data_IF_069178618297
#
_entry.id   IF_069178618297
#
_cell.length_a   1.000
_cell.length_b   1.000
_cell.length_c   1.000
_cell.angle_alpha   90.00
_cell.angle_beta   90.00
_cell.angle_gamma   90.00
#
_symmetry.space_group_name_H-M   'P 1'
#
loop_
_entity.id
_entity.type
_entity.pdbx_description
1 polymer ?
#
# COMPACT_ATOMS: atom_id res chain seq x y z
N UNK A 1 -4.49 -13.00 -10.63
CA UNK A 1 -5.65 -12.63 -9.88
C UNK A 1 -5.39 -11.03 -9.34
N UNK A 2 -6.11 -10.39 -9.72
CA UNK A 2 -5.75 -8.86 -8.56
C UNK A 2 -6.14 -8.80 -7.32
N UNK A 3 -6.41 -8.17 -6.32
CA UNK A 3 -5.96 -8.14 -5.26
C UNK A 3 -6.72 -6.51 -5.04
N UNK A 4 -7.64 -6.36 -4.26
CA UNK A 4 -7.88 -4.78 -4.01
C UNK A 4 -7.21 -4.49 -2.02
N UNK A 5 -6.65 -3.22 -2.12
CA UNK A 5 -6.30 -3.02 -1.62
C UNK A 5 -6.42 -1.48 -0.81
N UNK A 6 -7.37 -1.04 0.48
CA UNK A 6 -7.48 -0.05 0.63
C UNK A 6 -6.62 0.63 1.21
N UNK A 7 -6.27 1.87 0.30
CA UNK A 7 -5.22 2.64 1.31
C UNK A 7 -5.63 3.84 2.12
N UNK A 8 -5.26 4.00 3.12
CA UNK A 8 -5.69 5.31 4.00
C UNK A 8 -4.48 5.98 3.93
N UNK A 9 -4.69 7.39 3.55
CA UNK A 9 -3.35 8.67 3.69
C UNK A 9 -3.30 9.32 5.36
N UNK A 10 -2.65 10.00 5.19
CA UNK A 10 -2.66 10.92 6.51
C UNK A 10 -3.39 12.01 6.38
N UNK A 11 -3.80 12.43 5.36
CA UNK A 11 -5.13 13.72 5.01
C UNK A 11 -6.65 12.82 5.07
N UNK A 12 -6.79 11.12 5.87
CA UNK A 12 -7.58 10.57 5.56
C UNK A 12 -8.58 10.25 4.71
N UNK A 13 -7.83 10.76 3.49
CA UNK A 13 -8.25 9.84 1.59
C UNK A 13 -8.21 8.69 1.80
N UNK A 14 -9.18 7.92 1.45
CA UNK A 14 -8.95 6.63 1.31
C UNK A 14 -9.32 6.31 -0.45
N UNK A 15 -8.15 5.87 -0.94
CA UNK A 15 -7.71 5.41 -2.23
C UNK A 15 -7.91 3.57 -2.28
N UNK A 16 -8.69 3.20 -3.46
CA UNK A 16 -8.46 1.47 -3.86
C UNK A 16 -7.45 1.27 -5.08
N UNK A 17 -6.34 0.78 -4.51
CA UNK A 17 -5.50 0.23 -5.46
C UNK A 17 -5.79 -1.63 -5.93
N UNK A 18 -5.35 -1.89 -6.91
CA UNK A 18 -5.72 -2.94 -7.45
C UNK A 18 -4.25 -3.86 -7.71
N UNK A 19 -3.72 -4.45 -6.76
CA UNK A 19 -2.24 -5.37 -7.43
C UNK A 19 -2.50 -6.81 -7.29
N UNK A 20 -1.41 -7.21 -8.26
CA UNK A 20 -1.11 -8.67 -8.69
C UNK A 20 -0.95 -9.58 -6.62
N UNK A 21 0.25 -8.63 -5.89
CA UNK A 21 0.42 -8.84 -5.09
C UNK A 21 1.15 -8.12 -3.93
N UNK A 22 1.32 -7.57 -2.69
CA UNK A 22 1.30 -6.95 -1.93
C UNK A 22 2.90 -6.51 -1.89
N UNK A 23 3.08 -6.93 -2.68
CA UNK A 23 4.95 -6.78 -3.27
C UNK A 23 4.90 -5.67 -4.76
N UNK A 24 4.08 -6.37 -5.47
CA UNK A 24 3.61 -5.07 -6.35
C UNK A 24 2.83 -3.66 -6.01
N UNK A 25 2.35 -4.11 -4.71
CA UNK A 25 1.31 -2.62 -3.95
C UNK A 25 2.49 -2.01 -3.91
N UNK A 26 3.58 -2.40 -2.66
CA UNK A 26 4.51 -1.75 -2.27
C UNK A 26 5.24 -0.72 -3.02
N UNK A 27 5.51 -1.06 -4.16
CA UNK A 27 6.19 -0.62 -5.60
C UNK A 27 5.15 0.28 -6.08
N UNK A 28 3.93 0.62 -6.22
CA UNK A 28 3.48 1.39 -6.89
C UNK A 28 2.86 2.61 -5.56
N UNK A 29 3.01 1.81 -4.40
CA UNK A 29 2.85 3.03 -3.00
C UNK A 29 3.82 3.74 -3.01
N UNK A 30 4.97 3.68 -3.03
CA UNK A 30 5.96 4.16 -3.03
C UNK A 30 6.32 5.25 -4.62
N UNK A 31 5.82 4.60 -5.18
CA UNK A 31 5.70 5.81 -6.66
C UNK A 31 4.75 6.92 -6.56
N UNK A 32 3.41 6.21 -5.93
CA UNK A 32 2.15 7.60 -6.07
C UNK A 32 2.13 8.02 -4.81
N UNK A 33 3.03 7.46 -3.67
CA UNK A 33 3.05 8.50 -2.00
C UNK A 33 4.32 8.47 -2.01
N UNK A 34 5.59 9.12 -2.68
CA UNK A 34 6.96 9.05 -1.94
C UNK A 34 6.59 10.32 -0.43
N UNK A 35 7.92 9.59 -0.06
CA UNK A 35 8.18 10.08 1.48
C UNK A 35 6.31 9.97 2.58
N UNK A 36 5.65 9.48 1.79
CA UNK A 36 4.46 9.62 3.07
C UNK A 36 4.36 8.29 4.13
N UNK A 37 3.64 8.37 4.98
CA UNK A 37 2.89 7.11 5.71
C UNK A 37 1.63 6.97 5.03
N UNK A 38 1.14 5.59 4.84
CA UNK A 38 0.06 5.13 4.67
C UNK A 38 -0.47 3.88 5.08
N UNK A 39 -1.25 3.77 5.36
CA UNK A 39 -2.31 2.50 5.76
C UNK A 39 -2.63 1.84 4.98
N UNK A 40 -2.66 0.39 4.66
CA UNK A 40 -3.18 -0.46 3.99
C UNK A 40 -3.84 -1.33 4.16
N UNK A 41 -5.19 -1.58 4.15
CA UNK A 41 -6.09 -2.56 4.69
C UNK A 41 -6.35 -3.80 3.28
N UNK A 42 -5.92 -5.48 3.67
CA UNK A 42 -6.35 -5.94 2.51
C UNK A 42 -7.26 -7.58 3.03
N UNK A 43 -7.76 -7.85 2.12
CA UNK A 43 -7.84 -9.29 2.39
C UNK A 43 -7.25 -10.74 1.46
N UNK A 44 -6.49 -11.25 1.84
CA UNK A 44 -5.34 -11.70 1.48
C UNK A 44 -5.71 -13.43 0.89
N UNK A 45 -5.06 -13.80 0.25
CA UNK A 45 -5.09 -15.25 -0.16
C UNK A 45 -6.39 -16.59 0.33
N UNK A 46 -5.75 -16.21 1.68
CA UNK A 46 -6.45 -16.65 2.84
C UNK A 46 -7.77 -16.40 3.57
N UNK A 47 -8.71 -15.66 2.96
CA UNK A 47 -9.72 -14.91 3.38
C UNK A 47 -9.21 -13.73 4.91
N UNK A 48 -8.15 -13.76 5.37
CA UNK A 48 -7.86 -12.80 6.32
C UNK A 48 -7.54 -11.65 6.05
N UNK A 49 -8.25 -10.20 6.85
CA UNK A 49 -8.77 -8.96 6.13
C UNK A 49 -7.35 -8.77 7.76
N UNK A 50 -5.88 -7.90 6.87
CA UNK A 50 -4.49 -7.85 7.18
C UNK A 50 -4.65 -6.25 6.96
N UNK A 51 -3.81 -5.71 8.00
CA UNK A 51 -4.02 -3.72 8.39
C UNK A 51 -2.15 -3.61 8.32
N UNK A 52 -1.66 -3.09 7.58
CA UNK A 52 -0.53 -2.70 7.38
C UNK A 52 -0.23 -1.28 7.02
N UNK A 53 0.82 -1.00 7.69
CA UNK A 53 1.48 0.76 7.61
C UNK A 53 3.09 0.69 6.65
N UNK A 54 2.97 1.45 5.90
CA UNK A 54 3.89 1.52 4.86
C UNK A 54 4.47 2.81 5.36
N UNK A 55 5.62 3.10 5.63
CA UNK A 55 6.35 4.07 5.73
C UNK A 55 7.23 4.61 4.50
N UNK A 56 7.01 5.37 3.71
CA UNK A 56 7.97 5.48 2.29
C UNK A 56 8.72 6.37 2.48
N UNK A 57 9.26 7.21 3.72
CA UNK A 57 9.88 8.07 4.08
C UNK A 57 11.32 7.40 4.12
N UNK A 58 11.46 6.33 4.21
CA UNK A 58 12.93 5.26 4.48
C UNK A 58 13.14 5.01 3.55
N UNK A 59 12.40 4.96 2.22
CA UNK A 59 12.63 4.36 0.88
C UNK A 59 13.65 5.27 0.39
N UNK A 60 14.74 4.84 0.40
CA UNK A 60 16.20 5.41 0.03
C UNK A 60 16.04 4.92 -1.33
N UNK A 61 15.94 5.77 -2.42
CA UNK A 61 16.29 6.16 -4.26
C UNK A 61 17.70 5.82 -3.89
N UNK A 62 17.83 4.67 -4.41
CA UNK A 62 19.51 4.42 -5.31
C UNK A 62 19.38 5.87 -6.17
N UNK A 63 20.07 6.56 -6.13
CA UNK A 63 20.35 7.56 -7.04
C UNK A 63 21.58 6.71 -8.57
#
# INVERSE_FOLDING_TARGET
MRYKYEIVKSDKSSEILQAMSFKKLLKQVALKYPNELVWVTYKNKKKKLLNKIIDNRRVKKNA
#
